data_IF_149003340816
#
_entry.id   IF_149003340816
#
_cell.length_a   1.000
_cell.length_b   1.000
_cell.length_c   1.000
_cell.angle_alpha   90.00
_cell.angle_beta   90.00
_cell.angle_gamma   90.00
#
_symmetry.space_group_name_H-M   'P 1'
#
loop_
_entity.id
_entity.type
_entity.pdbx_description
1 polymer ?
#
# COMPACT_ATOMS: atom_id res chain seq x y z
N UNK A 1 46.43 -4.38 20.12
CA UNK A 1 45.86 -3.93 19.08
C UNK A 1 45.15 -4.59 18.37
N UNK A 2 43.43 -4.73 18.05
CA UNK A 2 42.71 -5.56 17.62
C UNK A 2 41.40 -6.00 18.44
N UNK A 3 40.52 -5.29 18.44
CA UNK A 3 39.20 -4.63 17.49
C UNK A 3 38.00 -6.05 17.63
N UNK A 4 37.62 -5.86 19.08
CA UNK A 4 36.33 -6.75 19.32
C UNK A 4 35.01 -5.69 18.27
N UNK A 5 35.00 -6.06 16.94
CA UNK A 5 33.61 -6.12 16.35
C UNK A 5 32.54 -7.12 16.94
N UNK A 6 32.12 -5.72 17.65
CA UNK A 6 30.45 -5.97 18.11
C UNK A 6 30.00 -5.87 16.59
N UNK A 7 29.39 -7.32 16.17
CA UNK A 7 28.15 -7.16 15.28
C UNK A 7 26.81 -7.22 15.93
N UNK A 8 26.25 -5.67 16.05
CA UNK A 8 24.95 -5.41 16.33
C UNK A 8 24.78 -4.41 14.72
N UNK A 9 24.81 -5.54 13.89
CA UNK A 9 24.55 -5.61 12.70
C UNK A 9 22.33 -5.75 13.27
N UNK A 10 21.86 -4.12 13.76
CA UNK A 10 20.36 -4.28 14.02
C UNK A 10 20.06 -4.15 12.19
N UNK A 11 19.45 -5.80 12.06
CA UNK A 11 18.83 -5.89 10.54
C UNK A 11 17.89 -5.07 11.32
N UNK A 12 17.48 -4.34 10.30
CA UNK A 12 16.38 -3.53 10.50
C UNK A 12 15.90 -4.20 9.59
N UNK A 13 14.56 -5.15 9.84
CA UNK A 13 14.32 -6.22 8.65
C UNK A 13 13.21 -4.86 8.60
N UNK A 14 13.32 -4.76 7.25
CA UNK A 14 12.06 -4.16 6.92
C UNK A 14 10.75 -5.12 6.06
N UNK A 15 10.15 -5.28 7.28
CA UNK A 15 9.06 -6.29 7.57
C UNK A 15 8.57 -5.91 6.27
N UNK A 16 8.67 -6.08 5.07
CA UNK A 16 7.74 -6.38 3.52
C UNK A 16 6.71 -6.97 3.79
N UNK A 17 5.77 -6.18 4.50
CA UNK A 17 4.41 -6.51 4.71
C UNK A 17 3.79 -6.53 3.48
N UNK A 18 3.97 -7.93 2.61
CA UNK A 18 2.71 -8.11 1.83
C UNK A 18 1.46 -7.97 1.71
N UNK A 19 1.16 -7.58 0.64
CA UNK A 19 -0.27 -6.86 0.74
C UNK A 19 -1.29 -8.22 1.03
N UNK A 20 -1.86 -8.03 2.41
CA UNK A 20 -2.82 -9.14 2.73
C UNK A 20 -4.50 -8.97 2.17
N UNK A 21 -4.49 -10.06 1.00
CA UNK A 21 -5.81 -10.02 0.06
C UNK A 21 -7.10 -10.02 1.29
N UNK A 22 -6.90 -10.89 1.91
CA UNK A 22 -8.38 -11.44 2.89
C UNK A 22 -8.19 -10.10 4.19
N UNK A 23 -7.36 -9.60 4.39
CA UNK A 23 -7.50 -8.28 5.34
C UNK A 23 -8.28 -6.75 4.80
N UNK A 24 -8.10 -6.91 3.11
CA UNK A 24 -8.69 -6.21 1.90
C UNK A 24 -9.72 -6.03 2.05
N UNK A 25 -10.34 -7.54 1.81
CA UNK A 25 -11.94 -8.08 1.89
C UNK A 25 -12.51 -7.60 2.84
N UNK A 26 -12.01 -7.88 4.23
CA UNK A 26 -12.60 -7.60 5.78
C UNK A 26 -13.04 -6.22 5.84
N UNK A 27 -12.22 -5.64 5.05
CA UNK A 27 -11.79 -3.72 5.06
C UNK A 27 -12.98 -3.17 4.05
N UNK A 28 -13.71 -3.88 3.46
CA UNK A 28 -14.46 -3.45 2.21
C UNK A 28 -13.69 -3.22 0.82
N UNK A 29 -12.38 -4.01 0.34
CA UNK A 29 -12.00 -3.81 -1.05
C UNK A 29 -10.88 -4.70 -1.44
N UNK A 30 -10.35 -4.53 -2.22
CA UNK A 30 -9.16 -5.41 -2.92
C UNK A 30 -8.73 -5.10 -4.22
N UNK A 31 -7.92 -5.71 -4.11
CA UNK A 31 -6.84 -4.94 -5.52
C UNK A 31 -7.20 -6.18 -6.82
N UNK A 32 -7.47 -5.73 -7.94
CA UNK A 32 -7.95 -6.65 -8.55
C UNK A 32 -6.14 -6.46 -9.77
N UNK A 33 -5.58 -7.69 -10.34
CA UNK A 33 -4.68 -7.58 -10.94
C UNK A 33 -4.89 -7.53 -12.19
N UNK A 34 -4.81 -6.91 -13.51
CA UNK A 34 -4.57 -7.05 -14.89
C UNK A 34 -3.09 -7.40 -15.27
N UNK A 35 -3.01 -8.56 -15.80
CA UNK A 35 -1.83 -9.03 -16.18
C UNK A 35 -0.89 -8.13 -16.91
N UNK A 36 0.14 -8.05 -16.38
CA UNK A 36 1.56 -6.80 -16.98
C UNK A 36 1.22 -5.35 -16.51
N UNK A 37 0.13 -4.80 -16.30
CA UNK A 37 -0.57 -3.48 -16.30
C UNK A 37 -0.30 -3.08 -14.47
N UNK A 38 0.04 -4.02 -13.34
CA UNK A 38 -0.51 -3.75 -12.01
C UNK A 38 -1.60 -3.92 -11.92
N UNK A 39 -2.18 -3.29 -9.87
CA UNK A 39 -3.15 -3.97 -9.42
C UNK A 39 -4.10 -2.55 -9.61
N UNK A 40 -5.49 -2.93 -9.54
CA UNK A 40 -6.83 -1.71 -9.56
C UNK A 40 -7.23 -1.96 -8.26
N UNK A 41 -7.45 -0.58 -7.37
CA UNK A 41 -8.63 -0.73 -6.10
C UNK A 41 -9.81 -0.68 -6.82
N UNK A 42 -10.69 -1.93 -6.23
CA UNK A 42 -12.11 -2.03 -6.11
C UNK A 42 -12.73 -2.05 -4.52
N UNK A 43 -13.52 -1.72 -4.67
CA UNK A 43 -14.79 -1.50 -3.67
C UNK A 43 -15.06 -3.02 -3.60
N UNK A 44 -15.25 -3.63 -2.36
CA UNK A 44 -16.34 -4.69 -1.87
C UNK A 44 -17.39 -4.77 -1.46
N UNK A 45 -18.15 -5.62 -0.86
CA UNK A 45 -19.06 -5.89 0.41
C UNK A 45 -20.36 -4.28 0.09
N UNK A 46 -20.01 -3.29 -0.95
CA UNK A 46 -21.27 -2.94 -1.13
C UNK A 46 -20.86 -1.32 -1.05
N UNK A 47 -19.33 -1.51 -0.93
CA UNK A 47 -18.49 -0.12 -0.97
C UNK A 47 -18.65 0.43 -2.27
N UNK A 48 -18.19 1.48 -2.58
CA UNK A 48 -17.68 2.31 -4.20
C UNK A 48 -16.33 2.06 -4.24
N UNK A 49 -16.31 2.17 -5.30
CA UNK A 49 -14.52 1.92 -5.16
C UNK A 49 -13.84 3.55 -5.08
N UNK A 50 -14.48 4.52 -5.08
CA UNK A 50 -14.01 5.37 -4.64
C UNK A 50 -14.23 5.79 -2.57
N UNK A 51 -14.81 4.93 -2.15
CA UNK A 51 -15.24 4.88 -0.79
C UNK A 51 -13.62 4.29 -0.59
N UNK A 52 -13.65 3.01 -1.11
CA UNK A 52 -12.33 2.00 -0.75
C UNK A 52 -10.73 3.20 -1.56
N UNK A 53 -11.11 3.78 -2.06
CA UNK A 53 -10.02 4.74 -2.37
C UNK A 53 -9.91 5.41 -1.54
N UNK A 54 -10.79 6.49 -1.08
CA UNK A 54 -10.66 7.60 -0.20
C UNK A 54 -10.28 6.53 1.40
N UNK A 55 -10.92 5.52 1.36
CA UNK A 55 -10.44 4.92 2.89
C UNK A 55 -8.83 4.28 2.72
N UNK A 56 -8.77 3.71 1.62
CA UNK A 56 -6.98 3.81 1.75
C UNK A 56 -6.19 4.72 1.90
N UNK A 57 -5.98 6.04 0.91
CA UNK A 57 -5.22 7.16 0.58
C UNK A 57 -5.49 7.93 2.02
N UNK A 58 -6.67 7.58 2.86
CA UNK A 58 -6.35 8.42 4.61
C UNK A 58 -5.38 7.44 5.41
N UNK A 59 -5.75 6.18 4.81
CA UNK A 59 -4.86 5.29 6.31
C UNK A 59 -3.17 5.25 5.83
N UNK A 60 -3.23 5.29 4.43
CA UNK A 60 -1.72 5.44 4.29
C UNK A 60 -1.32 6.77 4.62
N UNK A 61 -1.85 8.03 4.24
CA UNK A 61 -1.41 9.11 4.87
C UNK A 61 -1.19 9.43 6.04
N UNK A 62 -2.25 8.51 7.38
CA UNK A 62 -1.73 8.29 8.53
C UNK A 62 -1.02 7.46 9.10
N UNK A 63 0.24 7.18 8.03
CA UNK A 63 1.22 6.48 8.40
C UNK A 63 0.94 5.10 7.68
N UNK A 64 -0.15 4.40 7.82
CA UNK A 64 -0.34 2.55 8.02
C UNK A 64 0.39 2.29 6.87
N UNK A 65 1.61 1.43 7.20
CA UNK A 65 2.66 0.38 6.09
C UNK A 65 1.71 -0.63 5.37
N UNK A 66 0.80 -0.66 5.89
CA UNK A 66 -0.35 -1.76 5.37
C UNK A 66 -0.99 -1.45 4.13
N UNK A 67 -1.51 -0.07 4.30
CA UNK A 67 -2.16 0.70 3.04
C UNK A 67 -1.19 1.02 2.12
N UNK A 68 0.19 1.79 2.49
CA UNK A 68 1.26 2.09 1.67
C UNK A 68 1.91 0.78 0.82
N UNK A 69 1.84 -0.16 1.57
CA UNK A 69 2.18 -1.53 0.65
C UNK A 69 1.23 -1.62 -1.01
N UNK A 70 -0.55 -1.57 0.00
CA UNK A 70 -1.51 -1.58 -0.96
C UNK A 70 -1.74 -0.75 -2.05
N UNK A 71 -1.24 0.58 -1.96
CA UNK A 71 -0.86 1.81 -2.86
C UNK A 71 0.43 1.37 -4.10
N UNK A 72 1.29 0.51 -3.31
CA UNK A 72 2.71 0.10 -4.48
C UNK A 72 2.18 -0.48 -5.23
N UNK A 73 1.19 -1.80 -4.90
CA UNK A 73 0.76 -2.68 -5.91
C UNK A 73 0.12 -1.99 -7.02
N UNK A 74 -0.91 -1.13 -6.94
CA UNK A 74 -1.32 -0.61 -7.98
C UNK A 74 -0.61 -0.17 -9.67
N UNK A 75 -1.06 0.25 -10.24
CA UNK A 75 -0.79 0.37 -11.49
C UNK A 75 -0.81 2.25 -11.33
N UNK A 76 0.67 2.22 -12.05
CA UNK A 76 0.96 3.61 -12.20
C UNK A 76 -0.44 4.68 -12.48
N UNK A 77 -1.14 4.41 -13.46
CA UNK A 77 -2.38 5.08 -13.85
C UNK A 77 -3.31 5.35 -12.28
N UNK A 78 -3.67 4.19 -11.87
CA UNK A 78 -4.28 3.89 -10.53
C UNK A 78 -4.26 4.65 -9.69
N UNK A 79 -2.83 4.82 -9.69
CA UNK A 79 -2.09 5.51 -8.58
C UNK A 79 -2.26 6.72 -8.82
N UNK A 80 -2.11 7.56 -9.76
CA UNK A 80 -2.10 8.84 -10.17
C UNK A 80 -3.97 9.71 -10.15
N UNK A 81 -4.45 8.42 -10.90
CA UNK A 81 -5.83 8.54 -10.66
C UNK A 81 -5.98 8.76 -9.07
N UNK A 82 -5.70 8.24 -8.10
CA UNK A 82 -6.12 8.05 -6.41
C UNK A 82 -5.52 9.24 -5.63
N UNK A 83 -4.14 9.60 -6.12
CA UNK A 83 -3.98 10.88 -5.97
C UNK A 83 -4.70 12.50 -6.62
N UNK A 84 -5.10 12.02 -7.30
CA UNK A 84 -5.98 13.39 -8.31
C UNK A 84 -7.41 13.71 -7.65
N UNK A 85 -8.26 12.53 -7.43
CA UNK A 85 -9.14 12.37 -6.67
C UNK A 85 -9.00 12.32 -5.09
N UNK A 86 -7.88 11.95 -4.11
CA UNK A 86 -8.01 11.45 -2.93
C UNK A 86 -6.90 12.51 -2.48
N UNK A 87 -6.20 13.06 -2.99
CA UNK A 87 -4.97 14.17 -2.36
C UNK A 87 -3.62 13.40 -2.62
N UNK A 88 -2.88 13.91 -1.86
CA UNK A 88 -1.28 12.90 -1.58
C UNK A 88 -1.32 12.01 -0.60
N UNK A 89 -1.19 10.81 -1.34
CA UNK A 89 -1.31 9.78 -0.45
C UNK A 89 0.10 9.39 1.02
N UNK A 90 0.94 10.37 0.55
CA UNK A 90 2.18 10.16 1.50
C UNK A 90 2.99 9.09 0.98
N UNK A 91 3.37 8.45 -0.38
CA UNK A 91 3.37 7.33 -1.09
C UNK A 91 4.33 8.00 -1.91
N UNK A 92 5.33 8.47 -2.30
CA UNK A 92 6.53 9.07 -3.12
C UNK A 92 6.22 8.38 -4.27
N UNK A 93 5.24 8.85 -5.55
CA UNK A 93 5.49 7.62 -7.24
C UNK A 93 6.99 7.90 -7.01
N UNK A 94 7.47 6.63 -6.89
CA UNK A 94 8.82 6.18 -7.53
C UNK A 94 8.91 5.50 -8.75
#
# INVERSE_FOLDING_TARGET
MKMIFSEKAQSVEWCVRSFDMARAECEGWFIEYDCGTGGRLRGSGGKSDLDAWWQVAQAAARGSAYHCAALAELAPDERLALEVYCGPTGTPLL
#
